data_IF_394364504155
#
_entry.id   IF_394364504155
#
_cell.length_a   1.000
_cell.length_b   1.000
_cell.length_c   1.000
_cell.angle_alpha   90.00
_cell.angle_beta   90.00
_cell.angle_gamma   90.00
#
_symmetry.space_group_name_H-M   'P 1'
#
loop_
_entity.id
_entity.type
_entity.pdbx_description
1 polymer ?
#
# COMPACT_ATOMS: atom_id res chain seq x y z
N UNK A 1 -16.71 -32.36 6.44
CA UNK A 1 -15.49 -31.90 5.72
C UNK A 1 -15.23 -30.56 6.38
N UNK A 2 -13.93 -30.45 7.56
CA UNK A 2 -14.23 -29.39 8.42
C UNK A 2 -13.71 -28.23 7.56
N UNK A 3 -14.45 -27.12 8.09
CA UNK A 3 -13.85 -26.11 7.63
C UNK A 3 -12.50 -25.83 7.80
N UNK A 4 -11.34 -26.33 8.27
CA UNK A 4 -10.44 -25.27 8.16
C UNK A 4 -10.11 -26.46 6.66
N UNK A 5 -9.76 -27.65 6.12
CA UNK A 5 -9.36 -28.06 5.30
C UNK A 5 -10.06 -27.53 4.01
N UNK A 6 -11.79 -27.24 3.55
CA UNK A 6 -12.20 -26.25 2.71
C UNK A 6 -11.01 -24.96 2.62
N UNK A 7 -10.94 -24.70 3.74
CA UNK A 7 -10.03 -23.33 3.47
C UNK A 7 -8.59 -23.59 3.04
N UNK A 8 -7.65 -24.72 3.10
CA UNK A 8 -6.53 -25.16 2.89
C UNK A 8 -6.50 -25.50 1.66
N UNK A 9 -7.55 -26.14 1.02
CA UNK A 9 -7.99 -26.59 -0.45
C UNK A 9 -8.27 -24.68 -1.73
N UNK A 10 -8.83 -24.06 -0.70
CA UNK A 10 -9.06 -22.59 -1.41
C UNK A 10 -7.81 -21.98 -1.74
N UNK A 11 -7.08 -21.53 -0.53
CA UNK A 11 -5.75 -20.80 -0.39
C UNK A 11 -5.03 -21.56 -1.59
N UNK A 12 -4.79 -23.08 -1.84
CA UNK A 12 -3.99 -24.11 -2.83
C UNK A 12 -4.40 -23.78 -3.90
N UNK A 13 -5.60 -23.48 -4.69
CA UNK A 13 -5.70 -22.69 -5.65
C UNK A 13 -5.37 -21.72 -5.79
N UNK A 14 -5.81 -20.96 -4.87
CA UNK A 14 -5.18 -19.00 -5.26
C UNK A 14 -3.87 -18.79 -5.25
N UNK A 15 -3.48 -20.28 -4.52
CA UNK A 15 -1.60 -20.06 -4.66
C UNK A 15 -1.14 -20.42 -6.23
N UNK A 16 -1.94 -21.41 -6.42
CA UNK A 16 -1.55 -21.83 -7.76
C UNK A 16 -2.25 -20.90 -9.04
N UNK A 17 -2.97 -20.05 -8.61
CA UNK A 17 -2.98 -19.06 -9.76
C UNK A 17 -2.20 -17.57 -9.55
N UNK A 18 -2.14 -17.54 -8.33
CA UNK A 18 -1.11 -16.74 -8.09
C UNK A 18 0.16 -16.75 -8.58
N UNK A 19 1.06 -18.17 -8.48
CA UNK A 19 2.09 -18.77 -8.99
C UNK A 19 1.86 -18.82 -10.60
N UNK A 20 0.94 -19.04 -11.37
CA UNK A 20 0.46 -18.76 -13.10
C UNK A 20 0.55 -17.39 -13.36
N UNK A 21 0.14 -16.58 -12.28
CA UNK A 21 -0.02 -14.64 -12.91
C UNK A 21 1.54 -14.67 -12.86
N UNK A 22 2.37 -15.41 -12.42
CA UNK A 22 4.11 -14.66 -12.05
C UNK A 22 4.42 -15.60 -13.70
N UNK A 23 3.95 -15.86 -14.18
CA UNK A 23 4.33 -16.81 -15.72
C UNK A 23 5.30 -17.92 -15.14
N UNK A 24 4.35 -18.94 -14.28
CA UNK A 24 5.30 -20.39 -13.49
C UNK A 24 4.61 -21.24 -14.34
N UNK A 25 5.72 -22.10 -15.04
CA UNK A 25 5.36 -23.18 -15.65
C UNK A 25 5.27 -24.55 -14.95
N UNK A 26 3.99 -25.08 -15.39
CA UNK A 26 4.00 -26.82 -14.34
C UNK A 26 2.63 -27.66 -14.54
N UNK A 27 2.23 -28.41 -13.79
CA UNK A 27 1.14 -29.27 -13.69
C UNK A 27 0.84 -29.13 -12.27
N UNK A 28 1.40 -28.43 -11.44
CA UNK A 28 0.95 -28.40 -10.23
C UNK A 28 2.29 -27.59 -8.85
N UNK A 29 1.72 -27.08 -7.60
CA UNK A 29 2.80 -25.89 -7.65
C UNK A 29 3.68 -26.12 -7.00
N UNK A 30 3.89 -27.26 -6.86
CA UNK A 30 5.48 -27.76 -6.74
C UNK A 30 6.35 -26.83 -8.27
N UNK A 31 5.51 -27.62 -8.64
CA UNK A 31 6.37 -27.50 -10.43
C UNK A 31 6.61 -26.11 -10.47
N UNK A 32 5.17 -24.97 -10.39
CA UNK A 32 5.36 -23.85 -10.63
C UNK A 32 6.26 -23.39 -9.70
N UNK A 33 6.14 -23.56 -8.57
CA UNK A 33 7.32 -22.91 -7.63
C UNK A 33 8.90 -22.84 -8.34
N UNK A 34 9.15 -24.43 -8.70
CA UNK A 34 10.57 -24.52 -8.99
C UNK A 34 10.53 -23.65 -10.50
N UNK A 35 9.72 -23.61 -10.83
CA UNK A 35 10.16 -22.94 -12.34
C UNK A 35 10.46 -21.08 -11.79
N UNK A 36 9.82 -20.55 -10.99
CA UNK A 36 10.10 -19.13 -10.50
C UNK A 36 11.19 -19.44 -9.24
N UNK A 37 11.47 -19.94 -8.91
CA UNK A 37 12.49 -20.32 -7.48
C UNK A 37 13.21 -19.00 -7.45
N UNK A 38 14.11 -19.02 -8.59
CA UNK A 38 15.14 -17.87 -8.85
C UNK A 38 14.95 -16.67 -8.79
N UNK A 39 13.54 -15.88 -8.83
CA UNK A 39 12.67 -15.10 -8.49
C UNK A 39 12.17 -14.56 -7.22
N UNK A 40 12.38 -15.67 -6.71
CA UNK A 40 11.44 -15.66 -5.27
C UNK A 40 12.34 -15.11 -4.09
N UNK A 41 12.55 -14.48 -2.99
CA UNK A 41 13.54 -14.46 -2.15
C UNK A 41 13.74 -15.36 -1.04
N UNK A 42 14.68 -15.88 -0.30
CA UNK A 42 14.30 -16.84 0.15
C UNK A 42 13.50 -17.42 1.79
N UNK A 43 12.86 -16.40 2.31
CA UNK A 43 12.06 -16.34 3.32
C UNK A 43 10.76 -16.56 2.40
N UNK A 44 10.47 -16.33 1.67
CA UNK A 44 9.12 -16.83 0.53
C UNK A 44 9.30 -18.09 0.47
N UNK A 45 10.24 -18.63 -0.42
CA UNK A 45 10.53 -19.63 -0.28
C UNK A 45 10.25 -20.78 0.67
N UNK A 46 10.58 -20.39 1.71
CA UNK A 46 10.62 -21.05 3.02
C UNK A 46 9.06 -21.53 3.42
N UNK A 47 8.22 -20.47 2.97
CA UNK A 47 7.18 -19.84 3.28
C UNK A 47 6.28 -21.05 2.75
N UNK A 48 6.66 -21.04 1.45
CA UNK A 48 6.07 -22.09 0.35
C UNK A 48 5.98 -23.21 0.61
N UNK A 49 7.42 -23.88 1.09
CA UNK A 49 8.00 -25.11 1.23
C UNK A 49 6.86 -25.50 2.86
N UNK A 50 6.72 -24.75 3.39
CA UNK A 50 5.88 -24.67 4.99
C UNK A 50 5.06 -25.05 4.01
N UNK A 51 3.69 -24.11 3.93
CA UNK A 51 2.37 -24.57 3.09
C UNK A 51 2.40 -25.57 1.93
N UNK A 52 3.22 -26.34 1.55
CA UNK A 52 3.44 -27.03 0.82
C UNK A 52 3.23 -28.29 1.65
N UNK A 53 4.31 -28.43 2.75
CA UNK A 53 4.42 -29.38 3.73
C UNK A 53 2.73 -29.71 4.33
N UNK A 54 2.27 -29.24 4.82
CA UNK A 54 1.10 -28.65 5.82
C UNK A 54 0.12 -29.35 4.57
N UNK A 55 -0.34 -29.06 3.71
CA UNK A 55 -1.07 -28.97 2.41
C UNK A 55 -1.08 -30.66 2.49
N UNK A 56 -0.30 -31.03 2.26
CA UNK A 56 0.28 -32.71 2.26
C UNK A 56 0.13 -33.25 2.69
N UNK A 57 0.51 -32.91 4.17
CA UNK A 57 -0.31 -34.21 5.60
C UNK A 57 -2.08 -33.76 5.69
N UNK A 58 -2.14 -32.84 5.37
CA UNK A 58 -3.84 -32.56 5.77
C UNK A 58 -4.44 -33.45 4.37
N UNK A 59 -4.16 -33.42 3.21
CA UNK A 59 -4.64 -33.82 1.96
C UNK A 59 -4.79 -35.36 1.70
N UNK A 60 -2.92 -36.04 2.20
CA UNK A 60 -2.68 -36.83 1.50
C UNK A 60 -2.81 -38.28 3.38
N UNK A 61 -2.16 -37.29 4.13
CA UNK A 61 -2.39 -38.00 5.44
C UNK A 61 -3.52 -38.07 6.53
N UNK A 62 -4.49 -37.53 6.38
CA UNK A 62 -5.93 -37.10 6.59
C UNK A 62 -5.63 -36.49 8.27
N UNK A 63 -4.32 -35.85 7.89
CA UNK A 63 -3.78 -35.34 9.31
C UNK A 63 -4.91 -33.81 9.65
N UNK A 64 -5.13 -33.82 11.14
CA UNK A 64 -6.00 -32.82 11.64
C UNK A 64 -4.87 -31.73 12.10
N UNK A 65 -4.70 -30.47 11.62
CA UNK A 65 -3.77 -29.80 12.13
C UNK A 65 -4.36 -29.14 13.05
N UNK A 66 -3.27 -28.23 14.32
CA UNK A 66 -3.93 -27.81 15.51
C UNK A 66 -3.80 -26.45 15.09
N UNK A 67 -4.60 -26.01 16.53
CA UNK A 67 -4.95 -24.42 15.85
C UNK A 67 -3.63 -23.48 15.41
N UNK A 68 -2.63 -23.54 15.93
CA UNK A 68 -1.68 -22.73 15.97
C UNK A 68 -0.50 -23.31 14.55
N UNK A 69 -0.66 -24.59 13.92
CA UNK A 69 -0.23 -24.95 12.48
C UNK A 69 -0.89 -24.27 11.93
N UNK A 70 -2.11 -23.84 11.87
CA UNK A 70 -3.16 -23.54 10.82
C UNK A 70 -3.19 -21.76 10.69
N UNK A 71 -3.06 -21.56 11.84
CA UNK A 71 -2.81 -20.24 12.03
C UNK A 71 -1.77 -19.61 11.30
N UNK A 72 -0.31 -20.38 11.87
CA UNK A 72 0.89 -20.39 10.95
C UNK A 72 0.74 -20.22 9.49
N UNK A 73 0.17 -20.98 8.77
CA UNK A 73 0.10 -21.52 7.89
C UNK A 73 -1.03 -20.60 6.67
N UNK A 74 -1.80 -20.04 7.69
CA UNK A 74 -3.04 -19.01 6.88
C UNK A 74 -2.19 -17.25 7.35
N UNK A 75 -1.33 -17.20 7.95
CA UNK A 75 -0.24 -15.88 8.21
C UNK A 75 0.54 -16.47 6.96
N UNK A 76 1.16 -17.72 6.45
CA UNK A 76 2.16 -18.04 5.66
C UNK A 76 1.76 -17.75 4.46
N UNK A 77 0.49 -18.07 4.08
CA UNK A 77 -0.40 -17.96 3.04
C UNK A 77 -0.51 -16.71 2.44
N UNK A 78 -0.73 -16.20 3.27
CA UNK A 78 -1.19 -14.66 2.87
C UNK A 78 0.06 -13.83 2.45
N UNK A 79 1.10 -13.50 3.10
CA UNK A 79 2.40 -13.14 2.68
C UNK A 79 2.87 -13.86 1.59
N UNK A 80 2.43 -14.85 1.47
CA UNK A 80 3.10 -15.23 0.01
C UNK A 80 2.23 -14.98 -1.44
N UNK A 81 1.20 -15.28 -1.09
CA UNK A 81 -0.01 -14.48 -2.15
C UNK A 81 0.33 -13.07 -2.15
N UNK A 82 0.43 -12.00 -1.37
CA UNK A 82 0.48 -10.78 -1.79
C UNK A 82 1.78 -10.59 -2.18
N UNK A 83 2.83 -11.22 -1.95
CA UNK A 83 4.13 -10.98 -2.38
C UNK A 83 4.06 -11.73 -4.17
N UNK A 84 3.21 -12.39 -4.21
CA UNK A 84 3.26 -13.18 -5.85
C UNK A 84 2.49 -12.44 -6.43
N UNK A 85 2.02 -11.77 -5.90
CA UNK A 85 0.48 -10.45 -6.60
C UNK A 85 1.43 -9.23 -6.46
N UNK A 86 2.24 -9.00 -6.07
CA UNK A 86 3.24 -7.69 -6.35
C UNK A 86 4.09 -8.39 -7.44
N UNK A 87 4.83 -9.20 -7.49
CA UNK A 87 5.52 -10.09 -7.99
C UNK A 87 4.99 -9.81 -9.36
N UNK A 88 3.73 -10.29 -9.63
CA UNK A 88 2.79 -10.36 -11.02
C UNK A 88 2.47 -9.19 -12.21
N UNK A 89 2.17 -7.86 -11.21
CA UNK A 89 1.41 -6.61 -11.09
C UNK A 89 2.52 -5.44 -11.05
N UNK A 90 4.10 -5.68 -11.13
CA UNK A 90 4.71 -4.46 -10.81
C UNK A 90 4.82 -2.75 -11.00
N UNK A 91 3.53 -2.82 -12.25
CA UNK A 91 3.02 -1.74 -12.75
C UNK A 91 2.16 -0.64 -11.84
N UNK A 92 1.38 -1.80 -11.56
CA UNK A 92 0.13 -1.05 -10.69
C UNK A 92 0.65 -0.73 -8.94
N UNK A 93 1.27 -0.87 -8.65
CA UNK A 93 2.05 -0.38 -7.47
C UNK A 93 2.67 0.75 -7.63
N UNK A 94 3.63 0.97 -8.59
CA UNK A 94 4.10 2.49 -9.19
C UNK A 94 3.15 3.39 -9.55
N UNK A 95 1.93 2.74 -10.32
CA UNK A 95 0.87 3.60 -10.63
C UNK A 95 0.29 4.14 -9.16
N UNK A 96 0.12 3.25 -8.00
CA UNK A 96 -0.31 3.76 -7.20
C UNK A 96 0.27 4.83 -6.38
N UNK A 97 1.77 4.46 -6.14
CA UNK A 97 2.92 5.44 -4.98
C UNK A 97 2.83 6.67 -5.99
N UNK A 98 2.74 6.85 -7.40
CA UNK A 98 2.93 7.87 -7.91
C UNK A 98 1.81 8.95 -8.07
N UNK A 99 0.58 8.25 -8.15
CA UNK A 99 -0.64 8.88 -7.56
C UNK A 99 -0.68 9.69 -6.57
N UNK A 100 0.17 8.91 -5.03
CA UNK A 100 0.18 9.41 -3.84
C UNK A 100 0.83 10.47 -3.91
N UNK A 101 2.05 10.32 -4.38
CA UNK A 101 2.95 11.41 -4.45
C UNK A 101 2.23 12.66 -5.40
N UNK A 102 1.72 13.16 -6.66
CA UNK A 102 1.15 13.46 -7.39
C UNK A 102 0.24 14.21 -6.22
N UNK A 103 -0.33 13.24 -6.04
CA UNK A 103 -2.04 14.15 -4.76
C UNK A 103 -0.95 15.26 -4.32
N UNK A 104 0.06 14.69 -3.35
CA UNK A 104 0.96 15.76 -2.23
C UNK A 104 1.26 16.75 -2.82
N UNK A 105 2.22 16.45 -3.82
CA UNK A 105 2.44 17.89 -4.23
C UNK A 105 1.45 18.94 -4.92
N UNK A 106 0.12 17.80 -5.14
CA UNK A 106 -1.04 19.17 -5.56
C UNK A 106 -1.30 20.20 -4.08
N UNK A 107 -1.58 18.83 -3.11
CA UNK A 107 -2.27 19.79 -1.95
C UNK A 107 -0.72 20.87 -1.69
N UNK A 108 0.30 20.51 -1.71
CA UNK A 108 1.02 21.59 -1.42
C UNK A 108 1.14 22.68 -2.28
N UNK A 109 1.20 22.45 -3.45
CA UNK A 109 0.78 23.71 -4.61
C UNK A 109 -0.58 24.29 -4.24
N UNK A 110 -1.75 24.05 -3.83
CA UNK A 110 -3.05 24.80 -3.36
C UNK A 110 -2.75 25.26 -1.96
N UNK A 111 -2.51 24.51 -1.63
CA UNK A 111 -1.82 25.12 -0.26
C UNK A 111 -0.62 26.92 -0.33
N UNK A 112 -0.43 26.22 -0.78
CA UNK A 112 1.08 27.76 -1.44
C UNK A 112 0.55 29.09 -1.98
N UNK A 113 -0.54 28.63 -2.98
CA UNK A 113 -1.18 29.18 -3.04
C UNK A 113 -2.45 29.95 -2.55
N UNK A 114 -3.36 29.56 -1.55
CA UNK A 114 -4.00 30.25 -0.65
C UNK A 114 -3.34 31.05 0.28
N UNK A 115 -2.00 30.98 0.75
CA UNK A 115 -1.38 30.67 1.73
C UNK A 115 -0.85 32.34 0.89
N UNK A 116 -0.43 32.67 0.04
CA UNK A 116 0.22 33.28 -1.18
C UNK A 116 -1.36 35.04 -1.11
N UNK A 117 -2.40 33.97 -0.84
CA UNK A 117 -3.62 34.96 -1.53
C UNK A 117 -3.69 35.41 0.21
N UNK A 118 -4.04 34.91 1.12
CA UNK A 118 -3.95 35.02 2.63
C UNK A 118 -2.81 36.26 2.97
N UNK A 119 -1.68 36.07 2.61
CA UNK A 119 -0.49 37.76 2.65
C UNK A 119 -0.51 38.63 1.83
N UNK A 120 -1.42 38.67 0.57
CA UNK A 120 -1.67 39.44 0.01
C UNK A 120 -2.91 40.51 0.70
N UNK A 121 -3.62 39.81 0.93
CA UNK A 121 -5.04 40.65 1.50
C UNK A 121 -4.60 41.51 3.12
N UNK A 122 -3.50 40.29 4.24
CA UNK A 122 -3.06 41.05 4.95
C UNK A 122 -2.32 42.41 4.35
N UNK A 123 -1.07 42.35 3.60
CA UNK A 123 -0.63 43.51 3.30
C UNK A 123 -1.39 44.58 2.97
N UNK A 124 -2.76 44.26 2.25
CA UNK A 124 -3.91 45.47 1.97
C UNK A 124 -4.24 46.09 2.73
N UNK A 125 -4.76 45.33 4.00
CA UNK A 125 -5.43 45.60 5.11
C UNK A 125 -4.31 46.72 5.84
N UNK A 126 -3.40 46.25 5.78
CA UNK A 126 -2.09 46.97 6.89
C UNK A 126 -1.65 48.15 6.40
N UNK A 127 -2.14 47.89 4.64
CA UNK A 127 -1.42 49.42 3.79
C UNK A 127 -2.67 50.43 3.90
N UNK A 128 -4.18 49.98 4.23
CA UNK A 128 -4.88 50.89 4.31
C UNK A 128 -5.13 51.43 5.57
N UNK A 129 -4.49 51.08 7.06
CA UNK A 129 -4.50 51.36 8.16
C UNK A 129 -3.67 52.18 7.89
N UNK A 130 -2.06 52.00 7.82
CA UNK A 130 -1.10 52.89 7.91
C UNK A 130 -2.02 54.04 6.83
N UNK A 131 -2.24 54.28 6.15
CA UNK A 131 -2.75 55.47 5.18
C UNK A 131 -3.53 56.02 5.94
N UNK A 132 -4.76 55.69 6.57
CA UNK A 132 -5.46 56.34 7.42
C UNK A 132 -5.00 56.93 8.78
N UNK A 133 -3.92 56.28 9.15
CA UNK A 133 -3.05 56.71 10.20
C UNK A 133 -2.25 58.19 9.96
N UNK A 134 -1.68 58.02 8.53
CA UNK A 134 -1.17 58.92 8.02
C UNK A 134 -2.07 60.34 8.03
N UNK A 135 -3.47 59.84 7.14
CA UNK A 135 -4.67 61.34 7.20
C UNK A 135 -4.95 62.28 8.28
N UNK A 136 -4.91 61.11 9.19
CA UNK A 136 -5.63 61.24 10.72
C UNK A 136 -4.29 62.56 11.44
N UNK A 137 -3.40 61.59 11.53
CA UNK A 137 -1.79 62.68 11.70
C UNK A 137 -2.23 64.20 10.60
N UNK A 138 -2.28 63.93 9.49
CA UNK A 138 -2.02 65.34 8.68
C UNK A 138 -3.37 65.80 8.77
N UNK A 139 -4.25 65.72 9.31
CA UNK A 139 -5.43 66.54 9.59
C UNK A 139 -5.57 67.23 10.86
N UNK A 140 -5.05 66.24 11.81
CA UNK A 140 -4.77 66.70 13.62
C UNK A 140 -3.88 67.70 13.36
N UNK A 141 -2.74 67.73 12.47
CA UNK A 141 -1.42 68.64 12.73
C UNK A 141 -2.20 70.05 12.13
N UNK A 142 -2.93 69.98 10.90
CA UNK A 142 -3.97 70.83 10.63
C UNK A 142 -4.73 71.65 10.91
N UNK A 143 -5.11 71.31 12.00
CA UNK A 143 -6.32 71.89 12.84
C UNK A 143 -5.90 72.26 14.29
N UNK A 144 -4.74 71.89 14.81
CA UNK A 144 -3.77 72.50 15.26
C UNK A 144 -3.26 73.95 15.10
N UNK A 145 -3.05 74.39 13.95
CA UNK A 145 -2.73 75.09 13.93
C UNK A 145 -3.41 76.61 13.57
#
# INVERSE_FOLDING_TARGET
MSKRIMNVRNYSVDLENALAACQATGAGIKEKYLSIQDKLPQNIQQKIQHCNHLRNRIMHDKYNPTLDEYQQYEKDMREVLHFLHKLANPKKQNDDEAMMILGLILLVSIGFLIYKFWVQILTFIVGIIIIGAIIYGVYRFLNDR
#
